data_IF_853498146297
#
_entry.id   IF_853498146297
#
_cell.length_a   1.000
_cell.length_b   1.000
_cell.length_c   1.000
_cell.angle_alpha   90.00
_cell.angle_beta   90.00
_cell.angle_gamma   90.00
#
_symmetry.space_group_name_H-M   'P 1'
#
loop_
_entity.id
_entity.type
_entity.pdbx_description
1 polymer ?
#
# COMPACT_ATOMS: atom_id res chain seq x y z
N UNK A 1 12.18 8.70 1.14
CA UNK A 1 12.16 8.30 2.30
C UNK A 1 11.26 7.73 2.78
N UNK A 2 9.91 8.06 2.93
CA UNK A 2 8.46 7.78 3.87
C UNK A 2 8.23 7.08 2.97
N UNK A 3 8.57 6.64 1.33
CA UNK A 3 7.59 5.74 0.69
C UNK A 3 8.53 4.27 1.13
N UNK A 4 9.43 4.05 1.57
CA UNK A 4 10.93 2.73 1.86
C UNK A 4 10.22 2.68 3.44
N UNK A 5 10.24 3.53 4.11
CA UNK A 5 10.00 3.56 5.85
C UNK A 5 8.64 2.83 5.54
N UNK A 6 7.57 3.12 4.86
CA UNK A 6 6.05 2.57 4.81
C UNK A 6 5.46 1.15 3.77
N UNK A 7 7.10 0.97 2.97
CA UNK A 7 6.84 -0.28 1.96
C UNK A 7 5.36 0.57 1.58
N UNK A 8 5.14 1.72 0.90
CA UNK A 8 3.64 2.35 0.23
C UNK A 8 3.75 2.51 -1.44
N UNK A 9 2.86 2.84 -1.79
CA UNK A 9 2.54 3.14 -3.35
C UNK A 9 3.22 4.69 -3.70
N UNK A 10 3.45 5.03 -4.74
CA UNK A 10 3.86 6.16 -5.33
C UNK A 10 2.72 7.06 -5.07
N UNK A 11 1.67 6.99 -5.48
CA UNK A 11 0.65 7.79 -5.21
C UNK A 11 -0.23 8.01 -3.73
N UNK A 12 0.76 7.37 -2.60
CA UNK A 12 0.20 7.69 -1.28
C UNK A 12 0.50 8.85 -1.33
N UNK A 13 -0.57 9.42 -0.72
CA UNK A 13 -0.92 10.75 -0.31
C UNK A 13 0.59 11.09 0.98
N UNK A 14 1.47 12.29 1.13
CA UNK A 14 2.49 12.75 1.58
C UNK A 14 1.70 12.74 3.36
N UNK A 15 0.92 13.36 3.58
CA UNK A 15 -0.07 13.40 5.23
C UNK A 15 -0.03 11.99 5.70
N UNK A 16 -0.80 11.05 4.74
CA UNK A 16 -0.80 9.67 5.15
C UNK A 16 0.33 8.80 4.94
N UNK A 17 1.02 8.86 4.06
CA UNK A 17 2.66 8.52 4.72
C UNK A 17 3.58 8.71 6.33
N UNK A 18 3.58 9.90 6.50
CA UNK A 18 3.95 10.58 7.51
C UNK A 18 2.76 10.12 9.10
N UNK A 19 1.59 10.05 8.84
CA UNK A 19 0.65 9.31 9.68
C UNK A 19 1.20 7.69 9.97
N UNK A 20 1.04 7.03 9.03
CA UNK A 20 1.46 5.63 9.13
C UNK A 20 2.90 5.37 9.36
N UNK A 21 3.93 5.96 8.45
CA UNK A 21 5.63 5.69 9.17
C UNK A 21 5.43 6.24 10.78
N UNK A 22 4.67 7.23 11.27
CA UNK A 22 4.85 8.06 12.49
C UNK A 22 6.28 9.12 12.59
N UNK A 23 6.22 9.48 11.11
CA UNK A 23 7.51 10.07 10.93
C UNK A 23 6.81 11.77 10.69
N UNK A 24 7.33 12.82 11.65
CA UNK A 24 6.55 14.16 12.00
C UNK A 24 7.25 14.89 10.49
N UNK A 25 6.24 15.70 9.97
CA UNK A 25 6.47 16.55 9.11
C UNK A 25 7.38 17.69 9.16
N UNK A 26 8.39 17.77 8.11
CA UNK A 26 10.08 18.22 8.38
C UNK A 26 9.81 19.59 8.94
N UNK A 27 8.70 20.45 8.82
CA UNK A 27 8.74 21.77 8.98
C UNK A 27 8.36 21.88 10.42
N UNK A 28 7.65 20.99 10.89
CA UNK A 28 7.35 20.54 12.18
C UNK A 28 8.35 20.20 13.44
N UNK A 29 9.20 19.55 12.73
CA UNK A 29 10.48 19.19 12.85
C UNK A 29 11.24 19.95 13.11
N UNK A 30 11.01 21.13 12.40
CA UNK A 30 12.28 22.80 12.05
C UNK A 30 11.59 23.62 13.38
N UNK A 31 10.09 23.48 13.85
CA UNK A 31 9.69 24.31 14.65
C UNK A 31 9.63 23.56 16.38
N UNK A 32 10.11 22.55 16.16
CA UNK A 32 10.67 21.92 17.02
C UNK A 32 12.04 22.18 18.07
N UNK A 33 13.08 22.49 16.67
CA UNK A 33 14.51 22.43 17.49
C UNK A 33 14.53 23.97 17.26
N UNK A 34 13.59 24.88 16.28
CA UNK A 34 13.43 26.45 17.27
C UNK A 34 13.47 26.65 18.35
N UNK A 35 12.29 25.85 18.90
CA UNK A 35 11.41 25.68 20.59
C UNK A 35 12.83 25.76 21.10
N UNK A 36 13.45 24.10 20.83
CA UNK A 36 14.56 24.39 21.64
C UNK A 36 15.64 24.93 22.02
N UNK A 37 16.19 25.48 21.25
CA UNK A 37 17.60 26.80 20.65
C UNK A 37 16.85 27.97 21.50
N UNK A 38 15.62 28.62 21.53
CA UNK A 38 14.58 29.49 22.23
C UNK A 38 14.81 29.38 23.50
N UNK A 39 14.86 28.30 24.32
CA UNK A 39 14.94 27.85 25.60
C UNK A 39 16.14 27.85 25.60
N UNK A 40 17.37 28.04 25.28
CA UNK A 40 18.69 27.74 26.02
C UNK A 40 18.87 26.76 26.55
N UNK A 41 18.59 25.72 27.59
CA UNK A 41 18.30 24.49 27.78
C UNK A 41 17.93 23.41 26.86
N UNK A 42 17.58 23.12 25.80
CA UNK A 42 17.15 22.22 24.91
C UNK A 42 18.26 20.71 25.11
N UNK A 43 18.69 20.73 25.67
CA UNK A 43 18.85 18.85 26.52
C UNK A 43 18.45 18.75 27.59
N UNK A 44 17.50 19.56 28.14
CA UNK A 44 16.80 19.14 29.61
C UNK A 44 15.55 18.03 28.78
N UNK A 45 15.19 16.96 29.59
CA UNK A 45 14.36 15.68 29.53
C UNK A 45 13.07 17.01 29.38
N UNK A 46 12.61 17.52 30.37
CA UNK A 46 11.32 18.08 30.52
C UNK A 46 11.07 19.38 29.30
N UNK A 47 11.93 20.03 28.94
CA UNK A 47 12.16 20.97 27.98
C UNK A 47 11.63 20.25 26.90
N UNK A 48 12.12 19.10 26.29
CA UNK A 48 11.81 18.07 24.95
C UNK A 48 11.10 17.51 24.97
N UNK A 49 10.26 17.35 26.12
CA UNK A 49 8.98 16.49 26.82
C UNK A 49 8.02 17.85 25.83
N UNK A 50 8.28 18.58 26.29
CA UNK A 50 6.98 19.90 26.29
C UNK A 50 7.46 20.46 24.86
N UNK A 51 8.59 20.29 24.08
CA UNK A 51 9.01 20.49 22.64
C UNK A 51 7.67 19.45 21.98
N UNK A 52 8.39 18.33 22.07
CA UNK A 52 7.26 17.45 21.68
C UNK A 52 6.03 17.16 21.38
N UNK A 53 5.37 17.03 22.59
CA UNK A 53 4.05 17.49 23.27
C UNK A 53 3.64 18.49 22.04
N UNK A 54 4.15 19.49 22.24
CA UNK A 54 3.83 20.94 21.53
C UNK A 54 3.35 20.76 19.80
N UNK A 55 4.60 20.11 19.51
CA UNK A 55 4.51 19.27 18.36
C UNK A 55 3.27 18.35 17.70
N UNK A 56 3.41 17.43 18.50
CA UNK A 56 2.69 16.67 18.64
C UNK A 56 0.69 17.14 18.57
N UNK A 57 0.67 18.20 19.21
CA UNK A 57 -0.74 18.95 19.37
C UNK A 57 -1.05 19.58 18.05
N UNK A 58 -0.05 20.15 17.61
CA UNK A 58 0.09 21.31 16.33
C UNK A 58 -0.22 19.79 15.09
N UNK A 59 0.50 18.98 14.84
CA UNK A 59 0.31 17.97 14.12
C UNK A 59 -1.24 17.17 13.75
N UNK A 60 -1.50 17.05 15.16
CA UNK A 60 -2.90 16.38 15.50
C UNK A 60 -4.09 17.68 15.24
N UNK A 61 -3.64 19.05 15.47
CA UNK A 61 -4.83 20.07 14.24
C UNK A 61 -4.48 19.81 13.19
N UNK A 62 -3.50 19.61 12.58
CA UNK A 62 -3.01 20.07 11.45
C UNK A 62 -4.33 18.37 10.26
N UNK A 63 -3.74 17.43 10.99
CA UNK A 63 -4.00 15.92 10.61
C UNK A 63 -6.15 16.34 10.74
N UNK A 64 -6.49 16.55 11.99
CA UNK A 64 -7.82 17.02 12.12
C UNK A 64 -8.66 18.25 10.65
N UNK A 65 -7.75 18.99 10.86
CA UNK A 65 -8.34 20.28 9.72
C UNK A 65 -7.85 19.42 8.21
N UNK A 66 -7.00 18.82 7.98
CA UNK A 66 -6.89 18.51 6.48
C UNK A 66 -8.59 17.49 5.58
N UNK A 67 -8.96 17.70 5.10
CA UNK A 67 -10.16 17.85 4.21
C UNK A 67 -10.16 16.88 2.78
N UNK A 68 -8.64 17.11 2.70
CA UNK A 68 -8.27 16.61 0.96
C UNK A 68 -7.71 15.31 0.83
N UNK A 69 -6.47 14.79 1.63
CA UNK A 69 -5.61 14.03 1.31
C UNK A 69 -5.48 12.72 2.79
N UNK A 70 -5.22 11.62 2.42
CA UNK A 70 -5.48 10.32 3.75
C UNK A 70 -6.69 10.62 4.65
N UNK A 71 -7.62 10.96 4.11
CA UNK A 71 -9.25 10.93 4.57
C UNK A 71 -9.19 9.46 5.17
N UNK A 72 -8.97 8.49 4.30
CA UNK A 72 -9.11 7.16 4.86
C UNK A 72 -7.99 6.78 5.71
N UNK A 73 -6.95 6.88 5.58
CA UNK A 73 -6.54 6.62 7.00
C UNK A 73 -6.27 7.44 8.23
N UNK A 74 -6.98 8.69 8.11
CA UNK A 74 -7.96 8.98 9.73
C UNK A 74 -8.75 8.32 9.90
N UNK A 75 -9.58 8.04 9.13
CA UNK A 75 -10.34 6.85 9.92
C UNK A 75 -10.28 5.95 10.85
N UNK A 76 -8.75 5.14 10.29
CA UNK A 76 -8.67 4.22 11.29
C UNK A 76 -7.64 5.15 12.16
N UNK A 77 -6.77 6.23 12.25
CA UNK A 77 -6.05 6.84 13.15
C UNK A 77 -6.57 8.15 13.37
N UNK A 78 -7.47 8.73 13.72
CA UNK A 78 -7.91 10.00 14.49
C UNK A 78 -7.01 10.77 14.86
N UNK A 79 -6.91 10.04 16.08
CA UNK A 79 -5.64 10.03 17.21
C UNK A 79 -4.44 9.41 16.74
N UNK A 80 -3.02 10.75 15.91
CA UNK A 80 -2.32 10.19 15.83
C UNK A 80 -1.23 10.01 17.62
N UNK A 81 -1.74 10.52 18.66
CA UNK A 81 -0.84 10.34 19.98
C UNK A 81 -0.59 8.61 20.05
N UNK A 82 -1.38 7.97 20.40
CA UNK A 82 -1.27 6.42 20.67
C UNK A 82 -0.31 5.86 19.18
N UNK A 83 -1.08 5.98 18.05
CA UNK A 83 -0.33 5.72 16.62
C UNK A 83 1.07 5.59 17.27
N UNK A 84 1.84 6.79 16.73
CA UNK A 84 2.95 7.68 16.75
C UNK A 84 4.07 6.93 17.99
N UNK A 85 3.67 7.09 18.89
CA UNK A 85 4.59 6.73 20.19
C UNK A 85 4.47 5.16 20.65
N UNK A 86 3.55 4.43 19.72
CA UNK A 86 3.78 3.09 20.30
C UNK A 86 5.16 2.93 19.23
N UNK A 87 6.01 1.90 20.48
CA UNK A 87 7.33 1.35 19.90
C UNK A 87 7.28 0.31 18.96
N UNK A 88 5.88 0.00 19.45
CA UNK A 88 6.30 -2.03 18.85
C UNK A 88 5.34 -1.67 17.28
N UNK A 89 4.49 -0.42 17.27
CA UNK A 89 4.13 -0.59 15.68
C UNK A 89 4.62 -1.12 14.65
N UNK A 90 3.76 -1.99 13.85
CA UNK A 90 4.56 -2.87 12.88
C UNK A 90 3.84 -2.22 11.56
N UNK A 91 4.46 -1.31 10.49
CA UNK A 91 3.44 -1.48 9.09
C UNK A 91 5.13 -1.94 8.18
N UNK A 92 4.08 -3.20 7.90
CA UNK A 92 4.34 -3.36 6.71
C UNK A 92 4.02 -3.36 4.78
N UNK A 93 4.27 -3.76 4.45
CA UNK A 93 3.69 -3.67 2.71
C UNK A 93 2.12 -3.82 2.89
N UNK A 94 1.39 -5.03 3.08
CA UNK A 94 0.42 -5.11 3.59
C UNK A 94 -0.24 -3.88 4.55
N UNK A 95 -0.40 -4.10 5.42
CA UNK A 95 -0.77 -3.04 6.56
C UNK A 95 -0.60 -1.22 5.84
N UNK A 96 0.34 -1.36 4.64
CA UNK A 96 0.19 0.26 4.46
C UNK A 96 -0.65 0.00 3.36
N UNK A 97 -0.70 -0.43 2.56
CA UNK A 97 -2.16 -1.06 1.62
C UNK A 97 -3.22 -0.72 2.34
N UNK A 98 -3.68 -1.32 3.19
CA UNK A 98 -4.79 -1.34 4.16
C UNK A 98 -4.65 -0.25 4.70
N UNK A 99 -4.17 0.35 5.25
CA UNK A 99 -4.31 1.92 5.77
C UNK A 99 -4.24 3.17 5.53
N UNK A 100 -3.88 3.11 3.65
CA UNK A 100 -3.66 4.05 2.78
C UNK A 100 -4.72 3.57 1.92
N UNK A 101 -5.58 2.91 1.72
CA UNK A 101 -6.73 2.56 0.92
C UNK A 101 -6.07 2.16 -0.85
N UNK A 102 -4.78 1.35 -1.06
CA UNK A 102 -4.28 1.51 -1.95
C UNK A 102 -3.49 -0.47 -1.98
N UNK A 103 -3.62 -0.46 -3.51
CA UNK A 103 -3.21 -1.87 -3.72
C UNK A 103 -4.31 -2.38 -4.62
N UNK A 104 -4.48 -3.70 -4.35
CA UNK A 104 -5.05 -4.78 -5.38
C UNK A 104 -6.94 -4.60 -5.04
N UNK A 105 -7.09 -3.98 -4.17
CA UNK A 105 -8.86 -3.28 -4.02
C UNK A 105 -9.76 -2.84 -5.15
N UNK A 106 -10.57 -3.21 -5.47
CA UNK A 106 -11.44 -3.04 -6.58
C UNK A 106 -11.43 -1.21 -6.66
N UNK A 107 -11.78 -1.32 -5.41
CA UNK A 107 -12.05 0.55 -5.52
C UNK A 107 -10.66 1.78 -5.88
N UNK A 108 -9.57 1.15 -5.68
CA UNK A 108 -8.05 1.59 -5.76
C UNK A 108 -7.66 1.26 -7.38
N UNK A 109 -7.72 0.30 -8.14
CA UNK A 109 -7.41 -0.15 -9.09
C UNK A 109 -8.43 0.18 -10.33
N UNK A 110 -9.84 0.57 -9.70
CA UNK A 110 -11.49 1.40 -10.38
C UNK A 110 -10.07 3.12 -10.85
N UNK A 111 -10.11 3.10 -9.46
CA UNK A 111 -9.60 4.98 -9.24
C UNK A 111 -8.50 5.05 -10.27
N UNK A 112 -7.66 4.24 -10.88
CA UNK A 112 -6.16 4.14 -11.26
C UNK A 112 -6.88 3.54 -12.88
N UNK A 113 -8.02 3.57 -13.14
CA UNK A 113 -8.15 2.95 -14.71
C UNK A 113 -7.75 1.53 -14.54
N UNK A 114 -7.64 0.74 -13.77
CA UNK A 114 -7.01 -0.59 -14.18
C UNK A 114 -7.96 -1.66 -14.24
N UNK A 115 -9.27 -1.18 -13.62
CA UNK A 115 -10.32 -1.65 -13.17
C UNK A 115 -11.71 -1.48 -13.92
N UNK A 116 -12.79 -1.84 -14.41
CA UNK A 116 -13.46 -1.25 -15.14
C UNK A 116 -14.72 -1.03 -13.66
N UNK A 117 -14.69 -2.10 -12.54
CA UNK A 117 -15.74 -1.87 -11.68
C UNK A 117 -14.85 -1.83 -10.22
N UNK A 118 -15.26 -1.52 -9.34
CA UNK A 118 -14.76 -1.82 -7.66
C UNK A 118 -15.42 -2.91 -6.80
N UNK A 119 -15.62 -3.71 -8.05
CA UNK A 119 -16.34 -4.82 -7.32
C UNK A 119 -15.69 -6.31 -6.56
N UNK A 120 -15.71 -6.95 -5.54
CA UNK A 120 -15.04 -7.92 -4.93
C UNK A 120 -15.44 -9.10 -5.95
N UNK A 121 -14.55 -9.41 -6.57
CA UNK A 121 -14.38 -10.74 -7.16
C UNK A 121 -14.97 -12.18 -6.61
N UNK A 122 -14.82 -12.13 -4.95
CA UNK A 122 -15.58 -12.86 -4.06
C UNK A 122 -17.05 -12.97 -3.42
N UNK A 123 -17.61 -12.14 -3.60
CA UNK A 123 -18.79 -11.75 -3.26
C UNK A 123 -19.56 -10.53 -3.93
N UNK A 124 -19.31 -10.05 -4.70
CA UNK A 124 -19.60 -8.65 -5.67
C UNK A 124 -20.05 -7.86 -4.89
N UNK A 125 -19.77 -7.13 -3.70
CA UNK A 125 -19.43 -6.30 -2.69
C UNK A 125 -19.06 -4.96 -3.78
N UNK A 126 -18.62 -3.92 -3.01
CA UNK A 126 -17.59 -2.56 -2.66
C UNK A 126 -16.15 -3.13 -2.50
N UNK A 127 -15.33 -3.31 -3.09
CA UNK A 127 -14.16 -3.91 -3.19
C UNK A 127 -13.10 -3.08 -2.20
N UNK A 128 -13.48 -2.44 -1.16
CA UNK A 128 -12.29 -1.95 -0.10
C UNK A 128 -11.73 -2.44 0.60
N UNK A 129 -10.90 -2.02 1.10
CA UNK A 129 -9.84 -2.48 2.23
C UNK A 129 -10.81 -2.96 3.33
N UNK A 130 -11.22 -2.35 3.62
CA UNK A 130 -12.27 -2.59 4.69
C UNK A 130 -12.92 -3.83 4.31
N UNK A 131 -14.12 -3.96 3.19
CA UNK A 131 -14.62 -4.76 2.71
C UNK A 131 -13.58 -6.15 3.25
N UNK A 132 -12.62 -6.19 2.50
CA UNK A 132 -11.58 -7.28 2.49
C UNK A 132 -11.29 -7.90 4.03
N UNK A 133 -11.04 -6.91 4.53
CA UNK A 133 -10.54 -7.55 6.27
C UNK A 133 -11.16 -7.66 7.47
N UNK A 134 -12.89 -7.20 7.11
CA UNK A 134 -13.70 -7.05 8.08
C UNK A 134 -15.38 -7.87 7.44
N UNK A 135 -15.40 -7.84 6.08
CA UNK A 135 -16.74 -8.21 5.88
C UNK A 135 -16.61 -9.57 4.53
N UNK A 136 -15.58 -9.53 3.96
CA UNK A 136 -15.88 -10.73 3.04
C UNK A 136 -15.79 -11.59 3.28
N UNK A 137 -16.73 -12.55 2.81
CA UNK A 137 -17.05 -13.81 3.03
C UNK A 137 -15.72 -14.63 2.84
N UNK A 138 -14.90 -14.88 2.07
CA UNK A 138 -13.58 -15.43 1.67
C UNK A 138 -12.81 -15.63 2.89
N UNK A 139 -12.53 -14.47 3.38
CA UNK A 139 -11.68 -14.26 4.78
C UNK A 139 -12.67 -14.62 5.62
N UNK A 140 -13.98 -14.74 6.50
CA UNK A 140 -14.29 -15.18 7.21
C UNK A 140 -13.76 -16.39 8.13
N UNK A 141 -12.82 -17.66 7.44
CA UNK A 141 -12.31 -18.21 8.66
C UNK A 141 -10.78 -17.43 8.85
N UNK A 142 -10.13 -16.81 8.33
CA UNK A 142 -9.11 -15.82 9.02
C UNK A 142 -9.75 -14.91 10.31
N UNK A 143 -10.51 -14.74 9.58
CA UNK A 143 -11.50 -13.45 10.98
C UNK A 143 -11.90 -14.33 12.13
N UNK A 144 -12.65 -15.58 12.18
CA UNK A 144 -13.53 -16.35 13.04
C UNK A 144 -11.59 -16.66 14.11
N UNK A 145 -10.41 -16.86 13.23
CA UNK A 145 -9.31 -17.20 14.54
C UNK A 145 -9.15 -15.65 15.20
N UNK A 146 -8.50 -14.40 14.06
CA UNK A 146 -9.23 -13.45 15.00
C UNK A 146 -9.28 -13.15 16.04
N UNK A 147 -11.22 -13.30 16.03
CA UNK A 147 -11.99 -13.16 16.79
C UNK A 147 -11.74 -13.86 18.01
N UNK A 148 -11.14 -15.07 17.96
CA UNK A 148 -11.00 -16.17 19.05
C UNK A 148 -9.89 -15.76 20.15
N UNK A 149 -9.41 -14.74 19.85
CA UNK A 149 -8.20 -13.95 20.45
C UNK A 149 -8.01 -12.73 20.82
N UNK A 150 -8.94 -11.73 19.76
CA UNK A 150 -8.90 -10.13 20.00
C UNK A 150 -10.00 -9.93 20.22
N UNK A 151 -11.39 -10.63 20.02
CA UNK A 151 -12.93 -10.21 19.82
C UNK A 151 -13.00 -9.47 18.28
N UNK A 152 -14.13 -9.13 18.36
CA UNK A 152 -14.98 -8.89 17.03
C UNK A 152 -14.00 -7.41 16.69
N UNK A 153 -12.93 -7.69 15.37
CA UNK A 153 -12.57 -6.59 14.95
C UNK A 153 -13.97 -5.47 13.82
N UNK A 154 -13.50 -4.22 14.48
CA UNK A 154 -14.34 -3.30 13.50
C UNK A 154 -13.04 -2.48 12.90
N UNK A 155 -13.89 -1.02 12.06
CA UNK A 155 -12.80 -0.13 11.75
C UNK A 155 -12.27 0.92 12.41
N UNK A 156 -12.80 0.67 13.54
CA UNK A 156 -12.41 1.58 15.04
C UNK A 156 -11.62 0.75 15.79
N UNK A 157 -11.61 -0.60 15.68
CA UNK A 157 -10.79 -0.95 17.13
C UNK A 157 -9.74 -1.83 16.09
N UNK A 158 -9.74 -1.85 15.35
CA UNK A 158 -8.69 -2.34 14.25
C UNK A 158 -6.84 -1.80 14.79
N UNK A 159 -7.20 -0.52 14.33
CA UNK A 159 -6.18 -0.06 15.34
C UNK A 159 -5.72 0.02 16.53
N UNK A 160 -6.04 -0.03 17.20
CA UNK A 160 -6.67 -0.08 18.65
C UNK A 160 -6.01 -1.31 19.05
N UNK A 161 -6.21 -2.27 18.42
CA UNK A 161 -5.59 -3.87 18.49
C UNK A 161 -4.06 -3.56 17.86
N UNK A 162 -4.00 -3.05 16.94
CA UNK A 162 -2.44 -2.93 15.80
C UNK A 162 -1.74 -2.28 17.09
N UNK A 163 -1.86 -1.76 17.79
CA UNK A 163 -0.94 -0.94 19.14
C UNK A 163 -0.73 -1.50 20.38
N UNK A 164 -2.11 -2.35 20.52
CA UNK A 164 -2.18 -3.52 22.25
C UNK A 164 -0.35 -4.53 21.94
N UNK A 165 0.43 -4.56 23.13
CA UNK A 165 1.34 -5.21 22.86
C UNK A 165 1.67 -7.08 22.98
N UNK A 166 0.38 -7.18 22.92
CA UNK A 166 -0.06 -8.54 22.60
C UNK A 166 -0.41 -9.00 20.90
N UNK A 167 -0.25 -7.41 20.15
CA UNK A 167 -0.36 -7.61 18.71
C UNK A 167 0.64 -8.44 17.83
N UNK A 168 0.93 -9.45 17.43
CA UNK A 168 1.52 -10.04 16.66
C UNK A 168 1.54 -9.42 15.04
N UNK A 169 2.18 -8.48 14.52
CA UNK A 169 1.48 -7.70 13.10
C UNK A 169 1.25 -8.32 12.15
N UNK A 170 1.40 -9.88 11.69
CA UNK A 170 0.85 -10.86 11.24
C UNK A 170 -0.41 -10.99 10.78
N UNK A 171 -0.94 -10.80 12.07
CA UNK A 171 -2.49 -11.94 12.41
C UNK A 171 -3.63 -11.17 10.95
N UNK A 172 -3.81 -9.82 10.85
CA UNK A 172 -4.32 -9.05 9.85
C UNK A 172 -3.96 -8.99 8.28
N UNK A 173 -2.95 -8.98 8.76
CA UNK A 173 -2.02 -8.96 6.99
C UNK A 173 -1.91 -10.48 6.60
N UNK A 174 -2.62 -11.30 7.03
CA UNK A 174 -2.93 -13.10 6.42
C UNK A 174 -4.07 -12.55 5.60
N UNK A 175 -5.48 -12.35 5.34
CA UNK A 175 -6.32 -11.94 4.27
C UNK A 175 -5.15 -11.55 3.50
N UNK A 176 -4.97 -9.94 3.43
CA UNK A 176 -3.78 -9.06 2.48
C UNK A 176 -2.88 -10.08 1.93
N UNK A 177 -2.34 -10.99 2.65
CA UNK A 177 -0.56 -11.58 2.02
C UNK A 177 -1.05 -12.51 0.81
N UNK A 178 -2.18 -13.47 1.41
CA UNK A 178 -3.28 -14.25 0.43
C UNK A 178 -3.75 -13.69 -0.78
N UNK A 179 -4.15 -12.43 -0.77
CA UNK A 179 -4.52 -11.67 -1.94
C UNK A 179 -4.02 -10.62 -2.98
N UNK A 180 -3.94 -12.34 -4.06
CA UNK A 180 -3.31 -12.17 -5.02
C UNK A 180 -4.46 -11.06 -6.01
N UNK A 181 -4.50 -9.82 -6.81
CA UNK A 181 -5.29 -9.74 -7.79
C UNK A 181 -5.80 -10.27 -8.71
N UNK A 182 -7.40 -10.58 -8.45
CA UNK A 182 -7.64 -11.31 -9.61
C UNK A 182 -7.67 -10.25 -11.09
N UNK A 183 -6.17 -10.55 -11.51
CA UNK A 183 -6.51 -10.36 -13.02
C UNK A 183 -7.41 -10.77 -13.64
N UNK A 184 -8.70 -10.17 -13.66
CA UNK A 184 -10.20 -10.25 -14.53
C UNK A 184 -10.12 -11.81 -14.92
N UNK A 185 -10.50 -12.47 -13.80
CA UNK A 185 -10.92 -13.74 -14.04
C UNK A 185 -12.09 -14.14 -15.25
N UNK A 186 -12.33 -13.36 -15.84
CA UNK A 186 -13.31 -13.07 -16.59
C UNK A 186 -13.44 -12.69 -18.43
N UNK A 187 -11.71 -12.68 -18.30
CA UNK A 187 -11.26 -12.01 -19.73
C UNK A 187 -9.54 -12.86 -20.03
N UNK A 188 -9.52 -13.62 -19.15
CA UNK A 188 -8.46 -14.63 -19.47
C UNK A 188 -8.85 -16.17 -20.02
N UNK A 189 -7.94 -15.95 -21.17
CA UNK A 189 -7.53 -17.53 -22.06
C UNK A 189 -7.15 -18.34 -21.29
N UNK A 190 -7.46 -19.31 -20.66
CA UNK A 190 -6.69 -20.73 -20.51
C UNK A 190 -4.96 -20.52 -20.14
N UNK A 191 -4.17 -20.15 -21.52
CA UNK A 191 -3.15 -19.86 -21.44
C UNK A 191 -2.78 -18.90 -20.18
N UNK A 192 -3.59 -17.57 -20.44
CA UNK A 192 -3.24 -16.41 -19.40
C UNK A 192 -3.39 -16.54 -17.54
N UNK A 193 -4.48 -18.05 -17.85
CA UNK A 193 -4.57 -18.37 -16.47
C UNK A 193 -3.60 -19.20 -16.22
N UNK A 194 -2.93 -19.54 -17.06
CA UNK A 194 -1.60 -20.54 -16.46
C UNK A 194 -0.88 -19.99 -16.35
N UNK A 195 -0.47 -18.75 -17.26
CA UNK A 195 0.71 -17.96 -16.96
C UNK A 195 0.49 -17.19 -15.57
N UNK A 196 -0.24 -17.01 -15.14
CA UNK A 196 -0.64 -16.20 -13.77
C UNK A 196 -0.08 -17.28 -12.41
N UNK A 197 -1.11 -18.73 -12.79
CA UNK A 197 -0.86 -19.55 -11.71
C UNK A 197 0.83 -19.82 -11.69
N UNK A 198 1.52 -20.07 -12.83
CA UNK A 198 2.99 -19.82 -12.24
C UNK A 198 3.43 -18.92 -12.09
N UNK A 199 3.23 -17.68 -12.16
CA UNK A 199 2.97 -16.34 -11.94
C UNK A 199 3.56 -16.29 -10.16
N UNK A 200 1.76 -16.46 -9.70
CA UNK A 200 2.03 -16.72 -8.78
C UNK A 200 2.51 -17.63 -7.49
N UNK A 201 2.79 -19.04 -7.89
CA UNK A 201 3.41 -19.83 -7.54
C UNK A 201 5.19 -19.46 -7.39
N UNK A 202 5.69 -18.55 -8.69
CA UNK A 202 6.78 -18.30 -8.53
C UNK A 202 7.22 -16.92 -8.03
N UNK A 203 6.29 -16.16 -7.13
CA UNK A 203 6.02 -15.09 -6.58
C UNK A 203 6.20 -15.37 -4.99
N UNK A 204 5.49 -16.56 -4.86
CA UNK A 204 5.52 -17.18 -3.55
C UNK A 204 6.84 -17.92 -2.94
N UNK A 205 7.16 -18.47 -4.07
CA UNK A 205 8.61 -19.23 -3.90
C UNK A 205 9.86 -18.35 -3.66
N UNK A 206 9.91 -16.69 -4.28
CA UNK A 206 10.72 -15.31 -3.60
C UNK A 206 10.69 -15.33 -2.53
N UNK A 207 9.10 -14.73 -2.18
CA UNK A 207 9.22 -14.13 -0.96
C UNK A 207 9.40 -15.41 0.24
N UNK A 208 8.74 -16.61 0.24
CA UNK A 208 9.43 -17.59 0.91
C UNK A 208 10.76 -17.34 1.26
N UNK A 209 11.24 -17.91 0.27
CA UNK A 209 13.20 -18.26 0.30
C UNK A 209 13.93 -16.56 0.45
N UNK A 210 13.60 -15.53 0.46
CA UNK A 210 14.22 -14.35 0.52
C UNK A 210 14.12 -13.73 1.97
N UNK A 211 12.70 -14.18 2.58
CA UNK A 211 11.76 -13.51 3.69
C UNK A 211 10.88 -12.28 2.75
N UNK A 212 10.51 -11.39 3.62
CA UNK A 212 9.10 -10.65 2.93
C UNK A 212 10.57 -9.42 2.95
N UNK A 213 10.62 -9.17 1.39
CA UNK A 213 11.85 -8.71 1.10
C UNK A 213 12.10 -7.13 1.15
N UNK A 214 12.05 -6.38 2.54
CA UNK A 214 12.76 -4.94 2.93
C UNK A 214 13.69 -5.06 2.11
N UNK A 215 14.11 -4.45 0.90
CA UNK A 215 14.70 -3.55 0.59
C UNK A 215 14.85 -3.54 -0.85
N UNK A 216 13.71 -4.02 -1.86
CA UNK A 216 13.87 -4.03 -3.13
C UNK A 216 13.11 -4.80 -3.97
N UNK A 217 11.71 -4.03 -4.06
CA UNK A 217 10.52 -3.96 -5.31
C UNK A 217 9.72 -2.82 -5.21
N UNK A 218 10.28 -1.61 -5.61
CA UNK A 218 8.79 -0.88 -6.53
C UNK A 218 8.47 -1.70 -7.66
N UNK A 219 9.65 -3.09 -8.45
CA UNK A 219 9.62 -3.87 -9.31
C UNK A 219 8.29 -5.21 -8.96
N UNK A 220 8.09 -6.04 -8.08
CA UNK A 220 7.13 -7.01 -8.01
C UNK A 220 5.70 -6.28 -7.92
N UNK A 221 5.81 -5.01 -7.98
CA UNK A 221 3.89 -4.20 -8.16
C UNK A 221 3.85 -4.59 -9.87
N UNK A 222 5.28 -4.68 -10.83
CA UNK A 222 4.50 -4.80 -12.18
C UNK A 222 4.14 -6.65 -12.09
N UNK A 223 4.35 -6.98 -11.59
CA UNK A 223 4.19 -8.25 -11.28
C UNK A 223 2.71 -8.95 -10.79
N UNK A 224 2.16 -8.03 -10.40
CA UNK A 224 0.94 -7.97 -10.05
C UNK A 224 -0.33 -7.69 -10.70
N UNK A 225 -0.14 -6.82 -11.84
CA UNK A 225 -0.83 -6.56 -13.08
C UNK A 225 0.12 -6.76 -14.76
N UNK A 226 -1.15 -7.16 -15.57
CA UNK A 226 -0.85 -7.18 -17.17
C UNK A 226 0.17 -6.51 -17.16
N UNK A 227 1.65 -6.94 -18.11
CA UNK A 227 2.64 -5.84 -18.53
C UNK A 227 2.88 -5.02 -19.66
N UNK A 228 1.36 -4.88 -20.05
CA UNK A 228 0.36 -3.64 -20.50
C UNK A 228 0.54 -2.71 -19.67
N UNK A 229 -0.27 -2.66 -17.95
CA UNK A 229 -0.93 -2.14 -17.28
C UNK A 229 0.59 -1.80 -16.37
N UNK A 230 1.34 -2.87 -15.99
CA UNK A 230 2.73 -2.38 -15.58
C UNK A 230 3.32 -0.75 -16.47
N UNK A 231 3.19 -0.78 -17.98
CA UNK A 231 3.40 0.08 -18.55
C UNK A 231 3.06 1.58 -18.21
N UNK A 232 1.61 1.41 -18.11
CA UNK A 232 0.97 2.75 -17.72
C UNK A 232 1.08 3.45 -16.22
N UNK A 233 1.29 2.47 -15.37
CA UNK A 233 1.61 2.24 -13.59
C UNK A 233 3.24 2.99 -13.92
N UNK A 234 3.82 2.96 -15.00
CA UNK A 234 5.21 3.30 -15.32
C UNK A 234 5.94 4.72 -15.94
N UNK A 235 5.02 5.34 -16.47
CA UNK A 235 5.07 6.51 -17.14
C UNK A 235 3.84 7.41 -16.67
N UNK A 236 4.79 8.67 -16.17
CA UNK A 236 3.18 9.85 -15.47
C UNK A 236 3.23 10.52 -17.38
N UNK A 237 1.52 11.16 -16.57
CA UNK A 237 0.84 11.89 -17.23
C UNK A 237 1.29 13.27 -18.38
N UNK A 238 2.76 12.85 -19.21
CA UNK A 238 3.47 14.15 -19.52
C UNK A 238 3.77 13.85 -21.04
N UNK A 239 3.04 13.02 -21.41
CA UNK A 239 3.23 12.65 -23.50
C UNK A 239 1.65 12.93 -23.94
N UNK A 240 1.47 14.31 -24.23
CA UNK A 240 0.18 13.95 -24.88
C UNK A 240 -0.30 13.19 -25.48
N UNK A 241 -1.46 12.21 -25.96
CA UNK A 241 -2.07 10.94 -26.66
C UNK A 241 -1.81 11.43 -28.27
N UNK A 242 -0.93 10.38 -28.93
CA UNK A 242 -0.37 9.82 -29.91
C UNK A 242 -1.99 9.72 -30.42
N UNK A 243 -2.40 10.17 -31.25
CA UNK A 243 -3.52 10.00 -32.25
C UNK A 243 -2.84 8.90 -32.94
N UNK A 244 -3.47 7.69 -32.89
CA UNK A 244 -3.22 6.45 -33.83
C UNK A 244 -4.79 6.02 -34.55
N UNK A 245 -4.97 6.84 -35.42
CA UNK A 245 -6.52 5.99 -36.61
C UNK A 245 -5.84 5.49 -37.27
N UNK A 246 -5.63 3.83 -36.85
CA UNK A 246 -5.16 3.35 -37.98
C UNK A 246 -6.23 2.15 -37.65
N UNK A 247 -7.12 1.32 -38.56
CA UNK A 247 -7.93 0.36 -39.01
C UNK A 247 -7.90 -0.99 -38.02
N UNK A 248 -8.43 -2.03 -38.28
CA UNK A 248 -8.50 -2.80 -37.13
C UNK A 248 -7.94 -3.87 -37.53
N UNK A 249 -8.08 -4.37 -38.82
CA UNK A 249 -7.75 -5.59 -39.85
C UNK A 249 -6.46 -6.51 -39.89
N UNK A 250 -5.46 -5.88 -39.53
CA UNK A 250 -3.92 -5.92 -40.14
C UNK A 250 -3.29 -6.29 -38.54
N UNK A 251 -3.65 -7.50 -37.71
CA UNK A 251 -2.41 -7.64 -36.98
C UNK A 251 -2.67 -9.45 -36.87
N UNK A 252 -1.83 -10.82 -37.53
CA UNK A 252 -0.97 -10.97 -36.98
C UNK A 252 -0.15 -11.91 -37.46
N UNK A 253 1.17 -12.37 -38.02
CA UNK A 253 2.10 -12.62 -36.87
C UNK A 253 3.77 -12.07 -37.12
N UNK A 254 4.06 -11.16 -36.10
CA UNK A 254 5.11 -10.76 -36.24
C UNK A 254 5.82 -10.66 -34.43
N UNK A 255 4.86 -11.00 -33.50
CA UNK A 255 5.27 -10.69 -31.80
C UNK A 255 6.09 -11.70 -31.74
N UNK A 256 6.95 -12.51 -32.03
CA UNK A 256 7.66 -13.60 -31.42
C UNK A 256 9.21 -12.50 -31.19
N UNK A 257 9.57 -12.41 -32.23
CA UNK A 257 10.99 -11.30 -32.66
C UNK A 257 11.45 -10.58 -31.92
N UNK A 258 10.05 -9.60 -31.66
CA UNK A 258 10.58 -8.17 -30.59
C UNK A 258 10.32 -8.47 -29.05
N UNK A 259 9.96 -9.88 -28.88
CA UNK A 259 9.90 -9.88 -27.34
C UNK A 259 11.57 -10.70 -26.85
N UNK A 260 12.46 -11.59 -28.05
CA UNK A 260 13.21 -11.84 -27.71
C UNK A 260 14.34 -10.37 -27.61
N UNK A 261 14.39 -9.50 -28.42
CA UNK A 261 14.70 -8.53 -28.27
C UNK A 261 14.92 -7.87 -26.98
N UNK A 262 13.38 -7.41 -26.44
CA UNK A 262 13.17 -6.53 -25.42
C UNK A 262 13.69 -7.56 -24.30
N UNK A 263 13.76 -8.60 -24.17
CA UNK A 263 13.67 -9.35 -23.15
C UNK A 263 15.78 -9.34 -23.42
N UNK A 264 16.23 -9.15 -24.46
CA UNK A 264 17.57 -8.96 -24.59
C UNK A 264 18.29 -7.65 -23.99
N UNK A 265 17.40 -6.70 -24.31
CA UNK A 265 17.93 -5.00 -24.25
C UNK A 265 17.30 -4.84 -22.53
N UNK A 266 16.70 -5.54 -21.84
CA UNK A 266 16.43 -5.83 -20.14
C UNK A 266 17.40 -6.45 -19.66
N UNK A 267 17.98 -7.80 -19.99
CA UNK A 267 19.04 -8.34 -19.27
C UNK A 267 20.23 -7.53 -19.84
N UNK A 268 20.64 -6.48 -20.94
CA UNK A 268 21.58 -5.65 -21.08
C UNK A 268 21.66 -4.76 -20.34
N UNK A 269 20.94 -4.20 -19.90
CA UNK A 269 20.70 -2.24 -18.92
C UNK A 269 20.63 -3.40 -17.26
N UNK A 270 20.53 -4.66 -17.13
CA UNK A 270 20.93 -5.32 -15.75
C UNK A 270 21.92 -5.69 -15.44
N UNK A 271 22.80 -5.69 -16.41
CA UNK A 271 24.12 -6.34 -16.27
C UNK A 271 25.23 -5.21 -15.82
N UNK A 272 25.42 -4.57 -14.29
CA UNK A 272 26.50 -3.96 -13.49
C UNK A 272 27.68 -4.85 -13.59
#
# INVERSE_FOLDING_TARGET
MLLRVGSAYRTTSTVALQVITGVIPIDLMVEERRYLYEMGNGQELAIRKAARERILNLWQRRWELNEEKGQWTKRFIPDLRPWVTCRHRRTDFYISQFLTGHGSFGTYTQRLGISENALCVYCGEEDSPEHTVLYCHRWAPYRIAIYGELGQLTAETLVAHMIEDKWQGNTIAYPLKERIPPIYEDLLTPAQNAFDRAHKRTRRIIENAFGILREMSSYLNHLQVNPFVAGKLSLDDDEAPVDDTRDPEDTVPHAAAGAQTRLQQLINYFRI
#
